data_IF_262057553491
#
_entry.id   IF_262057553491
#
_cell.length_a   1.000
_cell.length_b   1.000
_cell.length_c   1.000
_cell.angle_alpha   90.00
_cell.angle_beta   90.00
_cell.angle_gamma   90.00
#
_symmetry.space_group_name_H-M   'P 1'
#
loop_
_entity.id
_entity.type
_entity.pdbx_description
1 polymer ?
#
# COMPACT_ATOMS: atom_id res chain seq x y z
N UNK A 1 30.89 18.54 21.78
CA UNK A 1 30.04 18.74 20.71
C UNK A 1 29.56 16.78 20.05
N UNK A 2 28.82 16.50 20.62
CA UNK A 2 28.65 14.95 19.98
C UNK A 2 28.46 14.89 18.73
N UNK A 3 28.81 14.02 18.40
CA UNK A 3 29.08 13.80 16.97
C UNK A 3 27.17 13.20 16.68
N UNK A 4 26.89 14.56 15.37
CA UNK A 4 25.26 13.95 14.90
C UNK A 4 25.31 12.77 14.70
N UNK A 5 24.34 11.53 14.99
CA UNK A 5 24.35 10.35 14.37
C UNK A 5 24.15 10.32 13.18
N UNK A 6 24.63 9.75 12.54
CA UNK A 6 24.62 9.09 10.86
C UNK A 6 23.35 8.10 10.93
N UNK A 7 21.92 8.62 10.03
CA UNK A 7 21.44 7.71 9.82
C UNK A 7 21.70 6.89 8.66
N UNK A 8 21.32 5.51 8.09
CA UNK A 8 22.06 5.20 7.17
C UNK A 8 20.62 4.38 7.12
N UNK A 9 19.89 3.98 5.89
CA UNK A 9 19.10 3.38 5.13
C UNK A 9 19.60 2.29 4.29
N UNK A 10 19.05 1.38 4.64
CA UNK A 10 19.05 -0.24 3.99
C UNK A 10 18.84 -0.15 2.41
N UNK A 11 19.41 -0.76 1.61
CA UNK A 11 18.72 -0.94 0.12
C UNK A 11 19.09 -2.84 0.12
N UNK A 12 17.87 -3.57 -0.58
CA UNK A 12 16.37 -2.86 -1.12
C UNK A 12 15.68 -2.83 0.57
N UNK A 13 14.53 -1.90 0.21
CA UNK A 13 13.55 -1.19 1.28
C UNK A 13 12.42 -1.31 0.57
N UNK A 14 11.26 -0.89 1.47
CA UNK A 14 9.86 -0.90 0.41
C UNK A 14 8.92 -1.55 -0.28
N UNK A 15 8.56 -1.91 -1.18
CA UNK A 15 7.95 -2.80 -2.06
C UNK A 15 7.99 -3.71 -2.55
N UNK A 16 7.84 -5.02 -2.74
CA UNK A 16 7.63 -6.18 -3.35
C UNK A 16 6.92 -5.90 -4.73
N UNK A 17 7.56 -6.46 -5.80
CA UNK A 17 6.77 -6.72 -7.28
C UNK A 17 5.14 -7.21 -6.64
N UNK A 18 4.87 -8.11 -5.70
CA UNK A 18 3.84 -8.37 -5.15
C UNK A 18 2.74 -7.48 -4.36
N UNK A 19 3.41 -6.78 -3.69
CA UNK A 19 2.86 -6.24 -3.21
C UNK A 19 2.21 -4.87 -4.06
N UNK A 20 2.97 -3.95 -4.73
CA UNK A 20 3.11 -3.42 -5.84
C UNK A 20 1.92 -4.05 -6.83
N UNK A 21 1.58 -4.44 -7.46
CA UNK A 21 0.75 -5.34 -8.44
C UNK A 21 -0.56 -6.32 -7.57
N UNK A 22 -0.09 -5.90 -6.46
CA UNK A 22 -1.97 -6.84 -5.54
C UNK A 22 -2.73 -5.28 -5.05
N UNK A 23 -2.07 -4.09 -4.89
CA UNK A 23 -2.39 -2.79 -4.60
C UNK A 23 -2.82 -2.21 -6.38
N UNK A 24 -1.73 -1.93 -7.39
CA UNK A 24 -2.95 -1.94 -8.64
C UNK A 24 -3.89 -2.38 -9.00
N UNK A 25 -4.00 -3.98 -8.64
CA UNK A 25 -5.50 -4.46 -9.29
C UNK A 25 -6.30 -4.15 -8.42
N UNK A 26 -6.73 -3.55 -7.24
CA UNK A 26 -7.75 -3.01 -6.23
C UNK A 26 -8.12 -1.90 -6.93
N UNK A 27 -6.85 -0.98 -7.17
CA UNK A 27 -7.09 0.42 -7.71
C UNK A 27 -7.95 0.25 -9.50
N UNK A 28 -7.24 -0.09 -10.09
CA UNK A 28 -7.96 -0.52 -11.53
C UNK A 28 -9.34 -0.75 -11.26
N UNK A 29 -9.69 -1.84 -10.16
CA UNK A 29 -10.88 -2.38 -10.53
C UNK A 29 -11.83 -1.33 -9.57
N UNK A 30 -11.41 -0.13 -9.01
CA UNK A 30 -12.21 1.07 -8.83
C UNK A 30 -12.40 1.98 -9.81
N UNK A 31 -11.41 2.07 -10.47
CA UNK A 31 -11.49 2.52 -11.58
C UNK A 31 -12.03 1.99 -12.89
N UNK A 32 -12.43 0.98 -13.01
CA UNK A 32 -13.14 0.27 -13.96
C UNK A 32 -14.63 -0.38 -13.55
N UNK A 33 -14.47 -0.74 -12.71
CA UNK A 33 -15.92 -0.74 -12.32
C UNK A 33 -17.07 0.45 -11.14
N UNK A 34 -15.88 1.42 -10.69
CA UNK A 34 -16.15 2.11 -9.36
C UNK A 34 -16.78 1.50 -8.17
N UNK A 35 -17.04 1.75 -6.86
CA UNK A 35 -16.94 1.13 -6.21
C UNK A 35 -18.86 0.54 -5.56
N UNK A 36 -18.65 -0.32 -4.83
CA UNK A 36 -18.12 -0.67 -3.84
C UNK A 36 -16.83 -1.54 -4.78
N UNK A 37 -15.53 -1.88 -4.01
CA UNK A 37 -15.06 -3.47 -4.74
C UNK A 37 -14.64 -3.90 -3.18
N UNK A 38 -15.10 -5.23 -3.20
CA UNK A 38 -14.89 -5.82 -1.74
C UNK A 38 -13.57 -6.68 -2.18
N UNK A 39 -12.63 -6.59 -1.02
CA UNK A 39 -10.97 -7.38 -1.02
C UNK A 39 -11.32 -7.92 0.32
N UNK A 40 -10.97 -9.75 0.12
CA UNK A 40 -11.07 -10.60 0.97
C UNK A 40 -9.55 -10.39 1.57
N UNK A 41 -10.07 -9.55 3.52
CA UNK A 41 -9.17 -9.26 3.96
C UNK A 41 -8.32 -8.16 3.56
N UNK A 42 -6.82 -7.96 4.51
CA UNK A 42 -6.54 -6.90 3.77
C UNK A 42 -5.16 -7.11 2.69
N UNK A 43 -5.30 -6.32 1.68
CA UNK A 43 -5.02 -6.52 0.09
C UNK A 43 -3.31 -6.70 0.95
N UNK A 44 -3.17 -6.12 1.69
CA UNK A 44 -1.15 -6.31 2.53
C UNK A 44 -1.54 -5.46 3.49
N UNK A 45 -0.62 -6.05 4.81
CA UNK A 45 -0.33 -5.78 6.07
C UNK A 45 0.25 -4.30 6.14
N UNK A 46 -0.26 -2.93 5.44
CA UNK A 46 -0.43 -2.07 5.77
C UNK A 46 -1.22 -0.99 5.94
N UNK A 47 -1.19 -0.19 7.33
CA UNK A 47 -2.73 0.44 7.29
C UNK A 47 -2.51 1.58 6.92
N UNK A 48 -1.76 2.10 6.19
CA UNK A 48 -2.16 3.83 5.14
C UNK A 48 -2.43 3.04 4.58
N UNK A 49 -1.95 2.10 3.59
CA UNK A 49 -2.45 1.58 2.05
C UNK A 49 -3.59 0.86 2.31
N UNK A 50 -4.24 0.46 3.27
CA UNK A 50 -5.68 -0.08 3.54
C UNK A 50 -6.34 0.74 3.91
N UNK A 51 -6.20 1.78 4.49
CA UNK A 51 -6.73 2.98 4.85
C UNK A 51 -7.08 4.24 3.34
N UNK A 52 -6.09 3.66 2.92
CA UNK A 52 -6.15 4.84 1.25
C UNK A 52 -7.11 4.08 0.45
N UNK A 53 -7.34 2.52 0.04
CA UNK A 53 -7.87 1.83 -0.84
C UNK A 53 -9.60 2.30 0.40
N UNK A 54 -9.65 1.68 1.12
CA UNK A 54 -11.05 2.13 1.68
C UNK A 54 -11.61 3.38 1.43
N UNK A 55 -10.77 4.50 1.58
CA UNK A 55 -11.35 6.14 1.46
C UNK A 55 -11.98 6.11 0.25
N UNK A 56 -11.33 5.10 -0.87
CA UNK A 56 -11.49 4.94 -2.60
C UNK A 56 -12.75 4.24 -2.71
N UNK A 57 -13.37 3.33 -1.52
CA UNK A 57 -14.48 2.88 -1.40
C UNK A 57 -14.41 1.15 -2.03
N UNK A 58 -12.70 0.91 -1.58
CA UNK A 58 -12.19 -0.55 -1.24
C UNK A 58 -13.27 -0.94 0.24
N UNK A 59 -13.79 -2.05 0.07
CA UNK A 59 -14.55 -2.79 1.53
C UNK A 59 -14.16 -4.19 1.12
#
# INVERSE_FOLDING_TARGET
MNPIPTILLANPRGFCAGVDRAIAIVERALEKFGAPIYVRHEVVHNTFVVNDLKAKGAI
#
